data_IF_031509364153
#
_entry.id   IF_031509364153
#
_cell.length_a   1.000
_cell.length_b   1.000
_cell.length_c   1.000
_cell.angle_alpha   90.00
_cell.angle_beta   90.00
_cell.angle_gamma   90.00
#
_symmetry.space_group_name_H-M   'P 1'
#
loop_
_entity.id
_entity.type
_entity.pdbx_description
1 polymer ?
#
# COMPACT_ATOMS: atom_id res chain seq x y z
N UNK A 1 23.36 -38.18 21.78
CA UNK A 1 22.54 -37.47 21.62
C UNK A 1 22.93 -35.80 21.79
N UNK A 2 23.51 -35.58 20.80
CA UNK A 2 24.44 -34.58 20.55
C UNK A 2 23.44 -33.30 19.49
N UNK A 3 22.86 -34.01 18.48
CA UNK A 3 22.21 -33.15 17.69
C UNK A 3 21.20 -32.01 18.22
N UNK A 4 19.71 -32.51 18.89
CA UNK A 4 18.96 -32.12 19.18
C UNK A 4 19.32 -30.14 19.99
N UNK A 5 20.67 -30.34 20.49
CA UNK A 5 20.91 -29.26 21.46
C UNK A 5 21.26 -28.31 20.71
N UNK A 6 22.33 -28.75 19.62
CA UNK A 6 22.59 -27.95 18.49
C UNK A 6 21.70 -27.19 17.59
N UNK A 7 20.56 -27.96 17.30
CA UNK A 7 19.85 -27.91 16.54
C UNK A 7 18.32 -26.57 17.17
N UNK A 8 19.08 -26.68 18.27
CA UNK A 8 17.82 -25.65 19.17
C UNK A 8 18.86 -24.56 19.22
N UNK A 9 19.84 -24.35 19.73
CA UNK A 9 20.86 -23.00 19.62
C UNK A 9 20.95 -22.40 18.24
N UNK A 10 20.78 -23.10 17.00
CA UNK A 10 20.82 -22.59 15.72
C UNK A 10 19.46 -21.61 15.17
N UNK A 11 18.54 -22.58 15.96
CA UNK A 11 16.84 -22.04 15.49
C UNK A 11 16.96 -20.92 16.64
N UNK A 12 17.21 -20.45 17.83
CA UNK A 12 17.27 -19.30 18.69
C UNK A 12 18.16 -18.19 18.03
N UNK A 13 19.52 -18.60 17.39
CA UNK A 13 20.60 -17.70 16.62
C UNK A 13 19.68 -16.73 15.40
N UNK A 14 18.84 -17.90 14.78
CA UNK A 14 18.53 -17.42 13.63
C UNK A 14 17.12 -16.87 13.24
N UNK A 15 16.25 -17.01 15.30
CA UNK A 15 15.09 -16.29 15.41
C UNK A 15 15.88 -14.71 15.78
N UNK A 16 16.57 -14.33 16.72
CA UNK A 16 17.52 -13.18 17.05
C UNK A 16 17.44 -12.67 15.75
N UNK A 17 18.56 -12.88 14.82
CA UNK A 17 19.03 -12.22 13.74
C UNK A 17 17.84 -12.04 12.72
N UNK A 18 16.77 -12.48 12.67
CA UNK A 18 15.12 -12.19 11.79
C UNK A 18 14.52 -11.20 12.58
N UNK A 19 14.73 -10.94 13.88
CA UNK A 19 14.67 -9.93 14.99
C UNK A 19 15.13 -8.81 14.89
N UNK A 20 16.34 -8.46 14.73
CA UNK A 20 17.60 -8.07 14.73
C UNK A 20 17.06 -7.10 12.65
N UNK A 21 16.99 -8.08 12.16
CA UNK A 21 16.16 -7.93 10.36
C UNK A 21 15.19 -7.08 10.76
N UNK A 22 14.30 -7.67 11.05
CA UNK A 22 12.84 -6.14 11.29
C UNK A 22 13.07 -5.27 12.13
N UNK A 23 13.80 -5.44 13.05
CA UNK A 23 13.96 -3.87 13.69
C UNK A 23 14.71 -2.52 12.79
N UNK A 24 16.07 -3.36 11.61
CA UNK A 24 16.84 -2.54 11.18
C UNK A 24 15.66 -2.00 9.79
N UNK A 25 14.89 -2.89 9.27
CA UNK A 25 13.93 -2.69 8.15
C UNK A 25 13.07 -1.49 8.45
N UNK A 26 11.97 -1.61 9.81
CA UNK A 26 11.50 -0.72 10.46
C UNK A 26 12.13 0.82 10.41
N UNK A 27 13.13 0.88 11.16
CA UNK A 27 13.76 1.80 11.72
C UNK A 27 14.51 2.87 10.39
N UNK A 28 14.64 2.09 9.27
CA UNK A 28 15.15 2.22 7.97
C UNK A 28 13.82 2.93 7.12
N UNK A 29 12.50 1.80 6.95
CA UNK A 29 11.43 2.28 6.63
C UNK A 29 10.58 4.25 7.20
N UNK A 30 11.26 3.90 8.70
CA UNK A 30 10.17 5.38 9.44
C UNK A 30 11.23 6.24 8.86
N UNK A 31 12.69 6.34 8.69
CA UNK A 31 13.64 7.40 8.46
C UNK A 31 13.01 7.92 7.09
N UNK A 32 12.88 6.39 5.68
CA UNK A 32 13.09 7.12 4.66
C UNK A 32 11.44 7.67 3.68
N UNK A 33 10.59 7.25 4.23
CA UNK A 33 9.23 7.23 4.59
C UNK A 33 8.98 8.65 4.96
N UNK A 34 9.13 8.93 5.92
CA UNK A 34 9.05 9.99 7.18
C UNK A 34 10.09 10.74 6.23
N UNK A 35 10.76 10.97 5.44
CA UNK A 35 11.62 12.19 4.89
C UNK A 35 10.76 12.33 3.76
N UNK A 36 10.29 11.13 2.58
CA UNK A 36 9.69 11.66 1.34
C UNK A 36 7.84 12.46 1.65
N UNK A 37 7.29 11.91 2.72
CA UNK A 37 6.08 12.04 2.98
C UNK A 37 6.06 12.89 4.73
N UNK A 38 6.72 14.16 4.26
CA UNK A 38 6.88 14.93 5.85
C UNK A 38 5.44 15.57 6.40
N UNK A 39 4.36 15.53 5.59
CA UNK A 39 3.18 15.69 5.84
C UNK A 39 2.08 14.69 5.87
N UNK A 40 2.47 13.16 6.30
CA UNK A 40 1.72 12.44 6.19
C UNK A 40 1.10 12.31 7.66
N UNK A 41 -0.38 12.98 7.83
CA UNK A 41 -1.18 12.62 8.80
C UNK A 41 -2.78 12.24 8.44
N UNK A 42 -3.37 11.85 9.81
CA UNK A 42 -4.59 11.45 9.13
C UNK A 42 -5.04 11.55 8.36
N UNK A 43 -5.51 13.31 8.13
CA UNK A 43 -6.23 13.96 7.07
C UNK A 43 -5.90 13.90 6.00
N UNK A 44 -4.50 13.48 5.65
CA UNK A 44 -3.62 13.07 4.61
C UNK A 44 -4.37 11.74 3.74
N UNK A 45 -4.28 11.23 4.83
CA UNK A 45 -5.07 9.66 4.72
C UNK A 45 -6.31 9.47 4.16
N UNK A 46 -7.32 10.38 5.05
CA UNK A 46 -8.57 10.11 4.48
C UNK A 46 -8.77 11.01 3.21
N UNK A 47 -8.09 11.87 2.88
CA UNK A 47 -8.19 12.53 1.60
C UNK A 47 -7.79 11.69 0.41
N UNK A 48 -6.97 10.97 0.49
CA UNK A 48 -6.59 10.04 -0.39
C UNK A 48 -7.76 8.86 -0.56
N UNK A 49 -8.30 8.62 0.47
CA UNK A 49 -9.62 7.31 0.81
C UNK A 49 -10.84 8.20 -0.47
N UNK A 50 -10.96 9.72 0.09
CA UNK A 50 -12.29 10.37 -0.40
C UNK A 50 -11.81 10.44 -1.91
N UNK A 51 -10.47 10.54 -2.28
CA UNK A 51 -10.02 10.41 -3.94
C UNK A 51 -10.11 9.49 -4.55
N UNK A 52 -10.07 8.43 -3.80
CA UNK A 52 -10.55 6.93 -4.44
C UNK A 52 -11.58 6.77 -4.75
N UNK A 53 -12.56 7.10 -3.63
CA UNK A 53 -14.00 7.36 -3.77
C UNK A 53 -14.49 7.98 -5.45
N UNK A 54 -13.90 9.35 -5.35
CA UNK A 54 -14.30 10.00 -6.11
C UNK A 54 -13.67 9.21 -8.04
N UNK A 55 -12.54 8.75 -7.59
CA UNK A 55 -12.01 8.23 -9.32
C UNK A 55 -12.97 6.55 -9.35
N UNK A 56 -13.62 6.06 -8.63
CA UNK A 56 -14.32 5.01 -8.62
C UNK A 56 -15.45 5.17 -9.35
N UNK A 57 -16.52 6.59 -8.83
CA UNK A 57 -17.40 7.15 -9.50
C UNK A 57 -17.21 7.73 -10.66
N UNK A 58 -16.23 8.31 -11.03
CA UNK A 58 -15.76 8.50 -12.48
C UNK A 58 -15.68 6.98 -13.39
N UNK A 59 -14.69 6.13 -13.03
CA UNK A 59 -15.05 5.23 -13.21
C UNK A 59 -15.87 4.18 -13.89
N UNK A 60 -16.91 4.04 -12.76
CA UNK A 60 -18.18 3.26 -13.15
C UNK A 60 -19.23 4.06 -13.70
N UNK A 61 -19.16 5.40 -13.60
CA UNK A 61 -19.96 6.58 -14.46
C UNK A 61 -19.35 6.16 -15.96
N UNK A 62 -18.19 6.10 -16.20
CA UNK A 62 -18.11 5.27 -18.38
C UNK A 62 -18.71 4.96 -18.25
N UNK A 63 -18.71 3.27 -17.18
CA UNK A 63 -18.48 1.88 -17.75
C UNK A 63 -20.09 2.11 -17.86
N UNK A 64 -20.83 3.06 -16.67
CA UNK A 64 -22.53 2.81 -16.98
C UNK A 64 -22.69 3.53 -18.64
N UNK A 65 -22.09 4.89 -19.07
CA UNK A 65 -21.85 5.50 -20.09
C UNK A 65 -22.01 4.87 -21.29
N UNK A 66 -21.06 4.01 -21.54
CA UNK A 66 -20.72 3.46 -22.45
C UNK A 66 -21.41 2.35 -23.24
N UNK A 67 -22.17 2.91 -24.51
CA UNK A 67 -22.78 1.45 -25.35
C UNK A 67 -21.84 0.03 -25.86
N UNK A 68 -22.03 -0.61 -24.88
CA UNK A 68 -20.96 -1.79 -25.35
C UNK A 68 -20.96 -2.28 -26.47
N UNK A 69 -22.23 -2.28 -27.27
CA UNK A 69 -22.15 -3.19 -28.66
C UNK A 69 -21.67 -2.35 -29.69
N UNK A 70 -21.42 -1.07 -29.40
CA UNK A 70 -21.51 -0.20 -30.94
C UNK A 70 -19.97 0.95 -30.17
N UNK A 71 -19.43 0.29 -28.76
CA UNK A 71 -17.92 0.95 -28.65
C UNK A 71 -16.54 1.23 -29.55
N UNK A 72 -15.78 2.54 -29.63
CA UNK A 72 -15.06 1.97 -30.25
C UNK A 72 -13.79 2.15 -29.75
N UNK A 73 -12.80 1.61 -30.05
CA UNK A 73 -11.45 1.68 -29.45
C UNK A 73 -11.46 2.92 -28.95
N UNK A 74 -11.50 4.02 -29.08
CA UNK A 74 -11.25 5.64 -28.88
C UNK A 74 -12.03 5.92 -27.03
N UNK A 75 -13.41 5.31 -27.17
CA UNK A 75 -14.30 5.34 -26.27
C UNK A 75 -13.58 3.92 -24.78
N UNK A 76 -13.27 3.11 -25.61
CA UNK A 76 -13.26 1.86 -24.83
C UNK A 76 -11.98 2.24 -24.09
N UNK A 77 -10.61 2.39 -24.52
CA UNK A 77 -9.57 3.54 -24.26
C UNK A 77 -9.98 4.34 -22.95
N UNK A 78 -11.31 5.63 -22.95
CA UNK A 78 -10.94 6.68 -21.77
C UNK A 78 -11.89 5.68 -20.56
N UNK A 79 -12.47 4.37 -20.77
CA UNK A 79 -12.96 3.90 -19.65
C UNK A 79 -11.97 2.59 -18.90
N UNK A 80 -10.87 2.20 -19.89
CA UNK A 80 -9.55 1.76 -19.27
C UNK A 80 -8.56 3.00 -18.64
N UNK A 81 -8.43 4.00 -19.37
CA UNK A 81 -7.94 4.87 -18.58
C UNK A 81 -8.15 5.26 -17.31
N UNK A 82 -10.16 5.37 -16.87
CA UNK A 82 -10.40 5.89 -15.53
C UNK A 82 -10.53 4.74 -14.79
N UNK A 83 -10.16 3.06 -15.30
CA UNK A 83 -10.56 2.58 -14.33
C UNK A 83 -8.77 2.52 -13.74
N UNK A 84 -7.66 2.39 -14.84
CA UNK A 84 -6.18 2.77 -14.65
C UNK A 84 -6.01 3.44 -13.20
N UNK A 85 -6.06 4.52 -13.57
CA UNK A 85 -6.12 5.60 -12.02
C UNK A 85 -6.89 5.38 -10.98
N UNK A 86 -7.99 4.92 -10.91
CA UNK A 86 -8.72 4.26 -9.73
C UNK A 86 -8.28 3.00 -9.22
N UNK A 87 -7.47 2.04 -9.98
CA UNK A 87 -6.42 0.89 -9.80
C UNK A 87 -5.46 0.80 -8.77
N UNK A 88 -4.82 2.37 -9.54
CA UNK A 88 -3.50 2.82 -9.34
C UNK A 88 -3.41 2.99 -7.69
N UNK A 89 -4.39 4.22 -7.46
CA UNK A 89 -4.73 4.76 -6.33
C UNK A 89 -5.81 3.91 -5.11
N UNK A 90 -6.12 2.61 -5.69
CA UNK A 90 -6.66 1.88 -4.62
C UNK A 90 -5.21 1.37 -4.18
N UNK A 91 -4.50 0.64 -4.84
CA UNK A 91 -3.32 0.10 -4.77
C UNK A 91 -2.04 0.58 -3.96
N UNK A 92 -2.24 2.19 -4.23
CA UNK A 92 -1.16 2.72 -3.33
C UNK A 92 -1.59 2.92 -1.84
N UNK A 93 -3.37 2.71 -1.93
CA UNK A 93 -3.76 2.97 -0.25
C UNK A 93 -3.69 1.78 -0.07
N UNK A 94 -3.12 0.74 -0.28
CA UNK A 94 -3.38 -0.55 0.19
C UNK A 94 -1.74 -0.85 0.92
N UNK A 95 -0.60 -0.08 -0.45
CA UNK A 95 0.72 -0.23 0.73
C UNK A 95 0.73 0.71 1.40
N UNK A 96 -0.07 2.39 1.51
CA UNK A 96 -0.44 2.87 2.58
C UNK A 96 -0.80 2.77 4.01
N UNK A 97 -1.60 1.63 3.79
CA UNK A 97 -1.94 0.56 4.95
C UNK A 97 -0.82 -0.12 5.23
N UNK A 98 -0.61 -0.96 4.46
CA UNK A 98 0.28 -2.13 4.75
C UNK A 98 1.40 -1.15 5.29
N UNK A 99 2.09 -0.68 4.90
CA UNK A 99 3.42 0.68 6.12
C UNK A 99 3.24 1.15 7.18
N UNK A 100 1.34 1.55 7.32
CA UNK A 100 0.86 1.77 8.73
C UNK A 100 1.18 0.47 9.83
N UNK A 101 0.40 -0.50 9.46
CA UNK A 101 0.62 -1.96 10.04
C UNK A 101 1.87 -2.46 10.49
N UNK A 102 2.71 -2.39 9.13
CA UNK A 102 3.80 -2.78 9.87
C UNK A 102 5.04 -1.57 11.09
N UNK A 103 4.07 -0.02 10.83
CA UNK A 103 4.96 0.47 12.17
C UNK A 103 5.74 1.39 11.24
N UNK A 104 5.90 1.35 10.07
CA UNK A 104 6.72 2.08 9.03
C UNK A 104 6.74 3.46 8.97
N UNK A 105 5.40 3.58 9.51
CA UNK A 105 4.55 5.20 9.91
C UNK A 105 3.71 5.10 10.86
N UNK A 106 3.99 6.40 11.42
CA UNK A 106 3.53 6.78 12.31
C UNK A 106 2.94 8.25 12.18
N UNK A 107 1.14 7.79 12.34
CA UNK A 107 0.40 9.39 11.95
C UNK A 107 0.54 10.08 13.13
N UNK A 108 0.65 11.43 13.44
CA UNK A 108 0.78 11.94 14.18
C UNK A 108 -0.88 12.75 14.43
N UNK A 109 -1.47 13.50 15.54
CA UNK A 109 -2.80 13.49 15.94
C UNK A 109 -3.66 14.67 15.32
N UNK A 110 -2.69 15.26 14.32
CA UNK A 110 -2.78 16.66 13.72
C UNK A 110 -3.95 16.72 13.02
#
# INVERSE_FOLDING_TARGET
>A
MSGAHDDRAHLIAHRRFMEEVEMAVRAANQEIIGQKLPHLDRTSFFKLAVSIARLRARYLESVMALDWEHADADRLAAVQNRRTMFEEARAGFEALQHAFERGYITLDEK
#
